data_IF_150325292325
#
_entry.id   IF_150325292325
#
_cell.length_a   1.000
_cell.length_b   1.000
_cell.length_c   1.000
_cell.angle_alpha   90.00
_cell.angle_beta   90.00
_cell.angle_gamma   90.00
#
_symmetry.space_group_name_H-M   'P 1'
#
loop_
_entity.id
_entity.type
_entity.pdbx_description
1 polymer ?
#
# COMPACT_ATOMS: atom_id res chain seq x y z
N UNK A 1 6.98 12.53 9.62
CA UNK A 1 6.73 11.03 9.65
C UNK A 1 7.99 10.74 8.84
N UNK A 2 8.21 9.62 9.74
CA UNK A 2 9.65 8.48 8.90
C UNK A 2 9.48 8.24 7.63
N UNK A 3 8.64 7.76 7.34
CA UNK A 3 8.25 7.44 5.95
C UNK A 3 8.44 8.27 4.66
N UNK A 4 7.60 9.79 5.20
CA UNK A 4 8.26 10.63 4.94
C UNK A 4 9.45 10.77 4.02
N UNK A 5 10.48 10.73 5.23
CA UNK A 5 11.71 11.39 4.83
C UNK A 5 12.24 9.96 3.81
N UNK A 6 11.61 8.53 4.31
CA UNK A 6 12.31 7.81 3.06
C UNK A 6 11.75 8.19 1.68
N UNK A 7 10.60 8.93 1.87
CA UNK A 7 10.54 9.20 0.55
C UNK A 7 11.32 10.43 -0.08
N UNK A 8 11.47 10.92 0.41
CA UNK A 8 12.49 12.16 -0.07
C UNK A 8 13.50 12.29 -0.25
N UNK A 9 14.54 11.25 0.57
CA UNK A 9 15.82 10.79 0.56
C UNK A 9 16.07 9.80 -0.63
N UNK A 10 15.04 8.79 -1.01
CA UNK A 10 15.32 7.88 -1.83
C UNK A 10 14.48 8.43 -3.39
N UNK A 11 14.02 9.67 -3.24
CA UNK A 11 13.44 10.28 -4.66
C UNK A 11 12.26 9.53 -4.78
N UNK A 12 11.80 8.50 -4.22
CA UNK A 12 10.27 8.31 -4.39
C UNK A 12 9.40 8.44 -5.21
N UNK A 13 8.94 8.56 -6.74
CA UNK A 13 7.60 9.05 -7.57
C UNK A 13 7.13 7.67 -7.80
N UNK A 14 5.56 8.46 -8.24
CA UNK A 14 4.81 7.47 -8.74
C UNK A 14 4.59 7.52 -10.31
N UNK A 15 5.30 6.49 -11.10
CA UNK A 15 4.43 6.45 -12.46
C UNK A 15 3.41 6.70 -12.45
N UNK A 16 2.92 6.85 -14.22
CA UNK A 16 1.38 6.78 -14.19
C UNK A 16 0.88 5.13 -14.50
N UNK A 17 2.06 3.72 -14.71
CA UNK A 17 1.19 2.92 -13.89
C UNK A 17 1.07 2.90 -12.51
N UNK A 18 1.78 3.49 -11.29
CA UNK A 18 1.42 3.01 -9.99
C UNK A 18 0.32 3.66 -10.04
N UNK A 19 -0.12 4.73 -10.68
CA UNK A 19 -1.76 5.22 -10.31
C UNK A 19 -2.56 4.40 -10.87
N UNK A 20 -2.54 3.47 -12.32
CA UNK A 20 -3.31 2.87 -12.87
C UNK A 20 -3.37 1.80 -11.81
N UNK A 21 -2.32 1.01 -11.20
CA UNK A 21 -2.29 -0.08 -10.25
C UNK A 21 -3.06 0.33 -9.06
N UNK A 22 -2.75 1.37 -8.58
CA UNK A 22 -3.47 1.90 -7.12
C UNK A 22 -5.35 1.97 -7.64
N UNK A 23 -6.00 2.54 -8.43
CA UNK A 23 -6.66 2.61 -9.04
C UNK A 23 -7.65 0.96 -9.34
N UNK A 24 -6.94 0.21 -9.39
CA UNK A 24 -6.82 -1.10 -10.10
C UNK A 24 -7.54 -1.95 -8.52
N UNK A 25 -6.48 -1.85 -7.44
CA UNK A 25 -6.44 -2.10 -6.28
C UNK A 25 -7.31 -1.86 -5.38
N UNK A 26 -8.27 -0.87 -5.39
CA UNK A 26 -9.42 0.28 -5.02
C UNK A 26 -10.41 -0.40 -5.90
N UNK A 27 -10.47 -0.63 -7.01
CA UNK A 27 -11.74 -1.25 -7.74
C UNK A 27 -12.08 -2.67 -7.19
N UNK A 28 -10.96 -3.41 -6.92
CA UNK A 28 -11.41 -4.72 -6.58
C UNK A 28 -11.70 -4.76 -4.91
N UNK A 29 -10.62 -3.58 -3.65
CA UNK A 29 -10.88 -3.97 -2.63
C UNK A 29 -12.79 -3.22 -2.26
N UNK A 30 -13.00 -2.23 -3.38
CA UNK A 30 -14.41 -2.14 -2.89
C UNK A 30 -15.61 -2.79 -3.99
N UNK A 31 -15.18 -3.35 -4.38
CA UNK A 31 -15.58 -3.99 -4.97
C UNK A 31 -16.61 -3.19 -6.20
N UNK A 32 -15.92 -2.46 -7.04
CA UNK A 32 -16.55 -1.20 -8.04
C UNK A 32 -15.95 -1.41 -9.32
N UNK A 33 -16.52 -0.80 -10.51
CA UNK A 33 -16.34 -0.10 -11.73
C UNK A 33 -14.40 0.13 -11.51
N UNK A 34 -13.43 0.19 -12.09
CA UNK A 34 -12.83 0.91 -12.30
C UNK A 34 -12.43 2.24 -12.99
N UNK A 35 -13.69 2.53 -13.56
CA UNK A 35 -14.07 3.99 -14.30
C UNK A 35 -14.72 4.52 -12.95
N UNK A 36 -15.67 3.88 -11.81
CA UNK A 36 -16.12 4.84 -10.89
C UNK A 36 -15.11 5.03 -10.16
N UNK A 37 -14.22 4.50 -9.74
CA UNK A 37 -12.73 5.35 -9.00
C UNK A 37 -12.17 6.20 -9.70
N UNK A 38 -11.83 5.79 -10.85
CA UNK A 38 -11.15 6.87 -11.80
C UNK A 38 -11.87 8.24 -11.57
N UNK A 39 -13.21 8.17 -12.13
CA UNK A 39 -13.96 9.46 -11.86
C UNK A 39 -14.14 9.95 -10.13
N UNK A 40 -13.71 9.45 -8.57
CA UNK A 40 -14.29 9.28 -7.93
C UNK A 40 -12.97 10.94 -7.58
N UNK A 41 -11.41 10.05 -7.80
CA UNK A 41 -10.52 10.89 -7.52
C UNK A 41 -10.31 11.85 -8.25
N UNK A 42 -10.80 12.12 -9.89
CA UNK A 42 -10.67 13.19 -10.54
C UNK A 42 -11.80 14.29 -10.90
N UNK A 43 -12.50 13.87 -9.66
CA UNK A 43 -13.64 15.06 -8.97
C UNK A 43 -12.77 15.99 -8.41
N UNK A 44 -11.77 15.82 -7.33
CA UNK A 44 -11.48 16.25 -6.47
C UNK A 44 -9.98 16.11 -6.36
N UNK A 45 -9.50 17.19 -6.34
CA UNK A 45 -7.65 17.32 -5.90
C UNK A 45 -7.41 16.86 -4.72
N UNK A 46 -7.89 16.62 -4.09
CA UNK A 46 -7.65 16.59 -2.60
C UNK A 46 -7.44 15.02 -2.04
N UNK A 47 -8.29 14.54 -2.82
CA UNK A 47 -8.76 12.67 -2.98
C UNK A 47 -7.47 12.16 -4.12
N UNK A 48 -6.96 12.94 -4.93
CA UNK A 48 -6.25 12.36 -5.55
C UNK A 48 -4.46 12.43 -4.64
N UNK A 49 -4.25 13.71 -4.41
CA UNK A 49 -3.11 13.95 -3.17
C UNK A 49 -2.94 13.04 -2.06
N UNK A 50 -4.41 12.83 -1.72
CA UNK A 50 -4.56 11.80 -0.41
C UNK A 50 -3.88 10.17 -1.11
N UNK A 51 -4.60 9.92 -2.48
CA UNK A 51 -4.24 8.48 -2.86
C UNK A 51 -2.56 7.92 -3.40
N UNK A 52 -2.16 9.80 -4.00
CA UNK A 52 -0.63 9.65 -4.38
C UNK A 52 0.15 9.63 -2.86
N UNK A 53 -0.06 10.41 -2.10
CA UNK A 53 0.69 10.26 -0.65
C UNK A 53 1.00 8.90 -0.08
N UNK A 54 -0.66 7.95 -0.63
CA UNK A 54 -1.03 6.64 0.75
C UNK A 54 -0.09 5.43 -0.28
N UNK A 55 0.13 5.97 -1.69
CA UNK A 55 0.80 4.95 -2.31
C UNK A 55 2.54 5.08 -2.33
N UNK A 56 2.67 6.55 -2.19
CA UNK A 56 4.49 6.72 -1.91
C UNK A 56 4.76 6.45 -0.85
N UNK A 57 3.73 6.37 0.33
CA UNK A 57 3.87 5.44 1.59
C UNK A 57 3.91 3.74 1.52
N UNK A 58 3.31 3.34 0.62
CA UNK A 58 3.17 2.05 0.51
C UNK A 58 4.54 1.68 -0.24
N UNK A 59 5.07 1.97 -0.78
CA UNK A 59 6.40 2.24 -1.54
C UNK A 59 7.34 2.49 -0.96
N UNK A 60 7.48 3.27 -0.16
CA UNK A 60 8.45 3.36 1.13
C UNK A 60 8.06 2.13 2.11
N UNK A 61 7.31 1.35 2.38
CA UNK A 61 7.10 0.47 3.27
C UNK A 61 8.08 -0.93 2.83
N UNK A 62 7.38 -0.95 1.80
CA UNK A 62 7.81 -2.16 0.42
C UNK A 62 9.46 -2.01 0.51
N UNK A 63 10.16 -1.01 0.42
CA UNK A 63 11.35 -1.03 0.24
C UNK A 63 12.19 -1.05 1.59
N UNK A 64 11.52 -0.68 2.68
CA UNK A 64 12.50 -1.16 4.06
C UNK A 64 12.16 -2.78 4.35
N UNK A 65 10.94 -2.95 3.78
CA UNK A 65 10.88 -4.85 3.94
C UNK A 65 11.58 -5.29 3.64
N UNK A 66 11.76 -4.78 1.86
CA UNK A 66 13.27 -5.44 0.64
C UNK A 66 14.12 -5.14 1.46
N UNK A 67 14.34 -4.29 1.67
CA UNK A 67 16.33 -3.88 2.03
C UNK A 67 16.39 -4.13 4.01
N UNK A 68 15.19 -5.14 4.76
CA UNK A 68 15.34 -5.43 5.99
C UNK A 68 16.21 -6.99 5.75
N UNK A 69 16.53 -7.21 6.94
CA UNK A 69 16.34 -9.07 7.41
C UNK A 69 15.22 -9.51 7.43
N UNK A 70 14.80 -10.55 6.82
CA UNK A 70 13.74 -11.16 7.16
C UNK A 70 14.06 -13.03 7.77
N UNK A 71 13.65 -12.79 8.93
CA UNK A 71 13.40 -14.85 9.28
C UNK A 71 11.93 -14.97 8.76
N UNK A 72 11.89 -16.38 8.42
CA UNK A 72 10.83 -17.26 8.12
C UNK A 72 10.47 -17.83 9.57
N UNK A 73 9.70 -17.71 10.23
CA UNK A 73 9.15 -18.43 11.15
C UNK A 73 7.97 -19.38 10.74
N UNK A 74 7.82 -20.92 11.31
CA UNK A 74 7.34 -21.64 10.98
C UNK A 74 5.50 -21.68 11.78
N UNK A 75 4.61 -21.44 11.90
CA UNK A 75 3.76 -21.57 12.57
C UNK A 75 3.60 -22.38 13.39
N UNK A 76 3.22 -21.86 14.88
CA UNK A 76 2.92 -22.76 16.04
C UNK A 76 1.76 -22.98 16.07
N UNK A 77 1.46 -24.50 16.15
CA UNK A 77 -0.08 -24.88 15.57
C UNK A 77 -0.21 -24.82 17.48
N UNK A 78 -1.88 -24.48 17.57
CA UNK A 78 -1.98 -24.10 18.88
C UNK A 78 -2.01 -25.52 19.51
N UNK A 79 -1.27 -25.57 20.35
CA UNK A 79 -1.33 -27.03 21.85
C UNK A 79 -2.78 -26.60 22.15
N UNK A 80 -3.95 -27.46 21.77
CA UNK A 80 -4.67 -28.32 22.38
C UNK A 80 -4.38 -28.07 24.06
N UNK A 81 -4.60 -27.04 24.57
CA UNK A 81 -4.57 -27.25 26.21
C UNK A 81 -5.64 -28.26 26.46
N UNK A 82 -5.30 -29.27 26.57
CA UNK A 82 -6.44 -30.41 27.02
C UNK A 82 -5.75 -30.80 28.53
N UNK A 83 -6.40 -29.20 29.06
CA UNK A 83 -6.25 -29.29 30.88
C UNK A 83 -7.33 -30.28 31.16
N UNK A 84 -6.61 -31.33 31.52
CA UNK A 84 -7.43 -32.45 32.34
C UNK A 84 -7.87 -32.31 33.97
#
# INVERSE_FOLDING_TARGET
LILKKIIEQEKLALSDEDLENGYKDMAKAFNKPLEEIKNFYEQKDSNIEFLKISLLEKKALKLIIENSSQEIVEPELESKDTGT
#
